data_IF_269078646372
#
_entry.id   IF_269078646372
#
_cell.length_a   1.000
_cell.length_b   1.000
_cell.length_c   1.000
_cell.angle_alpha   90.00
_cell.angle_beta   90.00
_cell.angle_gamma   90.00
#
_symmetry.space_group_name_H-M   'P 1'
#
loop_
_entity.id
_entity.type
_entity.pdbx_description
1 polymer ?
#
# COMPACT_ATOMS: atom_id res chain seq x y z
N UNK A 1 -5.17 -6.19 -22.00
CA UNK A 1 -5.26 -4.65 -22.42
C UNK A 1 -6.01 -4.53 -20.58
N UNK A 2 -5.37 -3.54 -19.59
CA UNK A 2 -5.92 -3.35 -18.34
C UNK A 2 -7.04 -2.19 -19.22
N UNK A 3 -8.11 -2.13 -18.22
CA UNK A 3 -9.59 -1.43 -18.72
C UNK A 3 -9.77 -0.65 -17.24
N UNK A 4 -9.83 0.52 -16.88
CA UNK A 4 -10.33 1.21 -15.58
C UNK A 4 -11.74 0.49 -15.61
N UNK A 5 -11.59 0.25 -14.24
CA UNK A 5 -13.18 0.32 -13.82
C UNK A 5 -13.78 1.46 -13.96
N UNK A 6 -15.46 1.61 -14.53
CA UNK A 6 -16.56 2.35 -14.81
C UNK A 6 -16.58 3.26 -13.32
N UNK A 7 -16.40 4.61 -13.42
CA UNK A 7 -16.53 5.45 -11.99
C UNK A 7 -15.78 5.36 -11.34
N UNK A 8 -14.65 4.89 -11.42
CA UNK A 8 -13.35 4.68 -10.84
C UNK A 8 -13.11 6.13 -10.26
N UNK A 9 -12.98 6.80 -9.08
CA UNK A 9 -12.24 8.42 -8.91
C UNK A 9 -11.48 8.24 -9.42
N UNK A 10 -11.12 9.47 -9.87
CA UNK A 10 -9.46 10.04 -10.55
C UNK A 10 -8.58 10.17 -9.84
N UNK A 11 -8.56 10.34 -8.73
CA UNK A 11 -7.82 10.16 -7.80
C UNK A 11 -6.95 8.34 -7.63
N UNK A 12 -7.80 8.02 -8.08
CA UNK A 12 -7.41 6.47 -8.12
C UNK A 12 -6.48 5.79 -9.50
N UNK A 13 -6.25 6.55 -10.48
CA UNK A 13 -5.68 6.37 -11.82
C UNK A 13 -4.71 6.17 -11.57
N UNK A 14 -3.20 7.00 -10.67
CA UNK A 14 -2.60 6.33 -10.54
C UNK A 14 -2.07 5.10 -9.61
N UNK A 15 -2.86 4.24 -9.31
CA UNK A 15 -2.93 2.83 -8.41
C UNK A 15 -3.74 2.27 -9.27
N UNK A 16 -4.67 2.63 -9.89
CA UNK A 16 -5.69 2.03 -10.69
C UNK A 16 -4.79 0.02 -11.04
N UNK A 17 -3.80 0.32 -11.65
CA UNK A 17 -3.01 -0.96 -11.76
C UNK A 17 -2.97 -1.97 -10.77
N UNK A 18 -3.17 -1.53 -9.71
CA UNK A 18 -3.02 -2.78 -8.76
C UNK A 18 -4.62 -3.44 -7.91
N UNK A 19 -5.46 -2.52 -8.80
CA UNK A 19 -7.26 -3.06 -9.08
C UNK A 19 -6.58 -4.58 -9.38
N UNK A 20 -7.62 -5.78 -8.37
CA UNK A 20 -6.86 -7.13 -8.85
C UNK A 20 -6.63 -8.09 -7.23
N UNK A 21 -6.27 -9.34 -8.20
CA UNK A 21 -5.99 -10.26 -7.42
C UNK A 21 -4.06 -10.48 -7.81
N UNK A 22 -3.20 -10.44 -7.52
CA UNK A 22 -1.84 -10.66 -7.12
C UNK A 22 -1.33 -11.37 -6.58
N UNK A 23 -0.32 -12.52 -7.43
CA UNK A 23 0.24 -13.46 -6.67
C UNK A 23 1.70 -13.08 -7.28
N UNK A 24 2.85 -13.28 -6.25
CA UNK A 24 4.40 -12.76 -6.61
C UNK A 24 5.37 -13.40 -5.31
N UNK A 25 6.71 -13.56 -5.39
CA UNK A 25 7.44 -13.83 -4.67
C UNK A 25 8.33 -12.75 -4.49
N UNK A 26 8.86 -12.82 -3.12
CA UNK A 26 9.73 -11.39 -2.63
C UNK A 26 11.06 -12.22 -1.81
N UNK A 27 11.44 -11.36 -1.01
CA UNK A 27 12.57 -11.34 -0.28
C UNK A 27 12.20 -10.74 1.20
N UNK A 28 12.39 -10.90 2.45
CA UNK A 28 12.23 -10.51 3.54
C UNK A 28 13.45 -10.36 4.65
N UNK A 29 14.23 -9.46 4.45
CA UNK A 29 15.52 -9.21 5.43
C UNK A 29 15.01 -8.19 6.81
N UNK A 30 14.80 -9.58 7.72
CA UNK A 30 14.03 -8.89 9.11
C UNK A 30 15.44 -9.45 10.47
N UNK A 31 15.89 -8.21 10.75
CA UNK A 31 16.45 -7.91 12.25
C UNK A 31 15.71 -9.22 13.36
N UNK A 32 14.64 -8.80 12.99
CA UNK A 32 13.52 -9.47 14.15
C UNK A 32 13.35 -11.34 14.18
N UNK A 33 13.78 -11.47 12.83
CA UNK A 33 13.66 -13.26 12.83
C UNK A 33 15.22 -13.74 13.42
N UNK A 34 16.60 -12.92 12.58
CA UNK A 34 17.67 -13.12 13.21
C UNK A 34 18.28 -12.06 13.32
N UNK A 35 18.39 -11.33 14.71
CA UNK A 35 19.32 -10.38 15.00
C UNK A 35 21.04 -10.43 14.76
N UNK A 36 21.52 -12.09 14.94
CA UNK A 36 22.52 -11.70 14.49
C UNK A 36 23.36 -11.70 12.86
N UNK A 37 22.49 -12.25 12.42
CA UNK A 37 22.82 -12.87 10.69
C UNK A 37 22.23 -12.09 9.34
N UNK A 38 21.52 -10.95 9.42
CA UNK A 38 20.61 -10.09 8.84
C UNK A 38 19.99 -11.73 7.87
N UNK A 39 19.81 -12.86 7.96
CA UNK A 39 19.34 -13.74 6.91
C UNK A 39 17.99 -13.08 6.17
N UNK A 40 18.46 -12.95 4.71
CA UNK A 40 17.27 -13.26 3.94
C UNK A 40 16.34 -14.48 3.71
N UNK A 41 15.01 -14.34 3.86
CA UNK A 41 13.96 -14.92 3.74
C UNK A 41 13.17 -14.72 2.32
N UNK A 42 12.96 -16.45 1.36
CA UNK A 42 11.87 -16.01 0.44
C UNK A 42 10.61 -16.44 0.85
N UNK A 43 9.57 -15.00 0.42
CA UNK A 43 8.29 -15.68 0.93
C UNK A 43 7.70 -15.57 -0.54
N UNK A 44 6.76 -15.94 -0.65
CA UNK A 44 5.06 -16.19 -1.96
C UNK A 44 4.16 -15.02 -1.37
N UNK A 45 3.40 -14.00 -1.69
CA UNK A 45 2.85 -13.32 -1.52
C UNK A 45 1.32 -13.60 -2.36
N UNK A 46 0.11 -13.67 -1.99
CA UNK A 46 -1.34 -13.00 -2.71
C UNK A 46 -1.35 -11.94 -1.71
N UNK A 47 -1.96 -10.52 -3.24
CA UNK A 47 -2.62 -10.05 -2.51
C UNK A 47 -3.67 -9.17 -3.06
N UNK A 48 -5.08 -9.11 -2.70
CA UNK A 48 -5.87 -8.17 -3.43
C UNK A 48 -6.49 -6.57 -3.15
N UNK A 49 -6.43 -6.00 -4.10
CA UNK A 49 -6.66 -4.84 -4.09
C UNK A 49 -8.15 -4.23 -4.76
N UNK A 50 -8.86 -4.08 -4.18
CA UNK A 50 -10.23 -3.56 -4.39
C UNK A 50 -10.70 -2.11 -4.37
N UNK A 51 -11.39 -1.48 -5.39
CA UNK A 51 -11.95 -0.34 -5.40
C UNK A 51 -13.17 -0.28 -4.61
N UNK A 52 -13.46 0.83 -3.59
CA UNK A 52 -15.02 0.92 -3.34
C UNK A 52 -15.33 2.74 -3.95
N UNK A 53 -16.68 2.57 -2.98
CA UNK A 53 -16.82 4.28 -3.84
C UNK A 53 -16.17 5.36 -3.42
N UNK A 54 -14.95 5.33 -2.42
CA UNK A 54 -14.18 6.34 -1.66
C UNK A 54 -13.31 6.16 -2.84
N UNK A 55 -12.22 7.11 -2.32
CA UNK A 55 -11.01 7.95 -2.98
C UNK A 55 -9.96 6.73 -2.39
N UNK A 56 -9.55 5.70 -1.96
CA UNK A 56 -8.87 4.61 -2.10
C UNK A 56 -9.01 3.31 -2.38
N UNK A 57 -7.72 2.29 -2.10
CA UNK A 57 -7.99 0.98 -2.17
C UNK A 57 -8.32 0.15 -1.04
N UNK A 58 -8.93 -0.94 -1.07
CA UNK A 58 -8.77 -1.70 0.41
C UNK A 58 -7.64 -2.53 -0.59
N UNK A 59 -7.10 -2.86 0.20
CA UNK A 59 -6.03 -4.13 0.59
C UNK A 59 -5.97 -5.13 1.21
N UNK A 60 -5.51 -6.31 0.92
CA UNK A 60 -5.78 -7.54 1.52
C UNK A 60 -4.53 -8.34 1.12
N UNK A 61 -3.40 -9.14 2.22
CA UNK A 61 -2.29 -9.69 2.27
C UNK A 61 -2.56 -11.21 2.42
N UNK A 62 -1.96 -12.06 2.17
CA UNK A 62 -1.47 -13.12 3.05
C UNK A 62 -0.10 -13.85 2.46
N UNK A 63 0.75 -14.12 3.38
CA UNK A 63 2.12 -14.59 2.64
C UNK A 63 2.74 -15.68 3.44
N UNK A 64 3.25 -16.79 2.92
CA UNK A 64 4.27 -17.28 3.59
C UNK A 64 5.82 -17.56 3.18
N UNK A 65 6.46 -18.08 3.98
CA UNK A 65 7.60 -18.73 3.52
C UNK A 65 8.11 -19.56 2.75
N UNK A 66 8.85 -19.37 1.52
CA UNK A 66 9.38 -20.81 0.42
C UNK A 66 9.88 -21.96 1.67
N UNK A 67 10.82 -21.77 1.91
CA UNK A 67 11.46 -22.84 2.16
C UNK A 67 11.18 -23.54 3.88
N UNK A 68 9.76 -23.27 4.30
CA UNK A 68 9.70 -23.63 5.40
C UNK A 68 8.52 -23.63 5.95
N UNK A 69 7.44 -23.15 4.75
CA UNK A 69 5.80 -23.19 4.38
C UNK A 69 5.35 -22.38 5.48
N UNK A 70 6.13 -21.86 6.80
CA UNK A 70 5.40 -21.17 7.80
C UNK A 70 4.82 -19.69 7.32
N UNK A 71 3.34 -19.28 7.60
CA UNK A 71 2.70 -18.49 7.35
C UNK A 71 3.28 -17.36 7.91
N UNK A 72 3.66 -16.04 7.00
CA UNK A 72 3.54 -14.98 8.05
C UNK A 72 2.66 -13.89 8.21
N UNK A 73 1.95 -13.15 8.86
CA UNK A 73 1.29 -12.37 9.59
C UNK A 73 0.15 -12.29 8.11
N UNK A 74 -0.77 -12.06 8.05
CA UNK A 74 -1.49 -11.38 7.46
C UNK A 74 -2.22 -10.06 7.52
N UNK A 75 -2.48 -9.44 6.26
CA UNK A 75 -2.46 -7.65 6.29
C UNK A 75 -4.08 -7.06 5.80
N UNK A 76 -4.10 -6.29 6.31
CA UNK A 76 -5.28 -5.59 5.82
C UNK A 76 -5.10 -4.03 5.74
N UNK A 77 -6.00 -3.46 4.57
CA UNK A 77 -5.36 -2.09 5.16
C UNK A 77 -6.36 -1.27 3.47
N UNK A 78 -5.57 0.41 3.20
CA UNK A 78 -6.20 1.43 2.57
C UNK A 78 -4.86 2.05 2.46
N UNK A 79 -5.10 1.98 0.70
CA UNK A 79 -4.20 2.93 -0.04
C UNK A 79 -4.67 4.07 -0.62
N UNK A 80 -4.25 4.86 -0.61
CA UNK A 80 -4.69 6.15 -1.21
C UNK A 80 -3.85 7.55 -1.56
N UNK A 81 -3.67 8.57 -2.47
CA UNK A 81 -2.57 9.23 -3.00
C UNK A 81 -2.73 10.26 -1.53
N UNK A 82 -1.16 10.63 -1.23
CA UNK A 82 -1.34 11.87 -0.12
C UNK A 82 -1.72 13.20 -0.34
N UNK A 83 -2.79 13.21 0.11
CA UNK A 83 -3.34 14.56 0.05
C UNK A 83 -4.08 15.40 1.47
N UNK A 84 -3.90 16.60 1.34
CA UNK A 84 -4.79 16.43 2.61
C UNK A 84 -6.15 16.27 2.84
N UNK A 85 -6.52 15.73 3.85
CA UNK A 85 -8.13 15.37 4.26
C UNK A 85 -8.95 16.87 3.68
N UNK A 86 -9.96 16.44 3.27
CA UNK A 86 -11.07 17.26 2.70
C UNK A 86 -12.40 16.08 3.60
N UNK A 87 -13.76 17.53 2.95
CA UNK A 87 -15.36 17.07 3.33
C UNK A 87 -15.60 15.58 2.62
N UNK A 88 -15.37 15.81 1.55
CA UNK A 88 -15.81 14.59 0.46
C UNK A 88 -14.70 13.66 0.80
N UNK A 89 -13.99 12.84 1.78
CA UNK A 89 -13.78 11.91 2.16
C UNK A 89 -14.06 11.30 3.30
N UNK A 90 -14.31 10.06 3.16
CA UNK A 90 -15.27 9.47 4.14
C UNK A 90 -14.47 9.59 5.67
N UNK A 91 -15.36 10.48 7.06
CA UNK A 91 -14.84 10.39 7.84
C UNK A 91 -14.85 9.15 9.34
N UNK A 92 -13.54 9.86 10.15
CA UNK A 92 -13.76 8.03 11.13
C UNK A 92 -15.32 7.82 11.70
N UNK A 93 -15.11 6.87 12.58
CA UNK A 93 -16.76 6.48 12.90
C UNK A 93 -17.78 6.76 12.68
N UNK A 94 -18.07 6.50 11.01
CA UNK A 94 -18.74 6.00 10.82
C UNK A 94 -19.64 7.33 9.92
N UNK A 95 -18.23 8.26 9.85
CA UNK A 95 -19.03 9.38 9.33
C UNK A 95 -18.78 9.42 7.63
N UNK A 96 -20.48 9.91 7.16
CA UNK A 96 -20.30 9.95 6.07
C UNK A 96 -19.47 10.97 5.33
N UNK A 97 -19.39 10.75 4.09
CA UNK A 97 -18.81 12.02 3.18
C UNK A 97 -19.35 13.09 2.78
N UNK A 98 -18.68 14.48 2.75
CA UNK A 98 -20.12 15.36 2.72
C UNK A 98 -19.21 16.92 1.76
N UNK A 99 -19.73 17.09 0.56
CA UNK A 99 -19.73 18.01 -0.19
C UNK A 99 -18.93 16.94 -1.43
N UNK A 100 -18.25 18.23 -2.25
CA UNK A 100 -17.70 17.79 -3.86
C UNK A 100 -16.31 17.61 -3.40
N UNK A 101 -15.70 16.40 -4.10
CA UNK A 101 -14.53 15.84 -4.42
C UNK A 101 -13.72 16.99 -4.88
N UNK A 102 -12.29 18.05 -4.95
CA UNK A 102 -11.40 18.70 -5.56
C UNK A 102 -11.08 18.08 -6.93
N UNK A 103 -10.63 16.70 -6.75
CA UNK A 103 -10.15 16.15 -8.49
C UNK A 103 -11.42 15.63 -8.89
N UNK A 104 -11.64 16.28 -9.98
CA UNK A 104 -12.77 15.71 -10.62
C UNK A 104 -12.54 15.41 -12.43
N UNK A 105 -11.13 15.60 -12.13
CA UNK A 105 -10.65 15.44 -13.66
C UNK A 105 -9.20 14.51 -13.86
N UNK A 106 -8.93 14.28 -14.81
CA UNK A 106 -7.44 14.23 -14.88
C UNK A 106 -6.84 15.08 -14.83
N UNK A 107 -6.79 16.30 -15.56
CA UNK A 107 -5.96 17.80 -15.38
C UNK A 107 -6.03 17.96 -13.73
N UNK A 108 -6.90 18.06 -13.25
CA UNK A 108 -6.91 18.25 -11.29
C UNK A 108 -5.76 17.58 -11.05
N UNK A 109 -6.29 16.12 -11.36
CA UNK A 109 -4.89 14.76 -10.91
C UNK A 109 -3.47 15.15 -10.70
N UNK A 110 -3.12 15.64 -11.76
CA UNK A 110 -1.94 16.71 -12.36
C UNK A 110 -1.42 17.50 -11.05
N UNK A 111 -2.18 18.21 -10.67
CA UNK A 111 -1.82 19.03 -9.47
C UNK A 111 -1.12 18.61 -8.36
N UNK A 112 -1.23 16.99 -8.44
CA UNK A 112 -0.97 16.15 -7.05
C UNK A 112 0.26 16.19 -7.28
N UNK A 113 0.89 16.31 -8.59
CA UNK A 113 2.45 15.04 -9.06
C UNK A 113 3.50 15.78 -8.27
N UNK A 114 4.32 14.97 -7.96
CA UNK A 114 4.94 15.34 -7.43
C UNK A 114 6.39 15.80 -8.01
N UNK A 115 7.58 16.47 -7.94
CA UNK A 115 8.90 17.01 -8.24
C UNK A 115 9.63 15.67 -8.96
N UNK A 116 9.33 14.82 -8.43
CA UNK A 116 9.57 13.32 -9.14
C UNK A 116 8.97 12.85 -10.54
N UNK A 117 7.90 13.41 -10.44
CA UNK A 117 7.12 12.96 -12.06
C UNK A 117 6.29 11.56 -11.52
N UNK A 118 5.82 11.57 -10.25
CA UNK A 118 4.71 10.34 -9.77
C UNK A 118 3.62 11.13 -8.63
N UNK A 119 3.15 10.54 -7.89
CA UNK A 119 2.36 11.07 -7.04
C UNK A 119 2.60 10.26 -5.76
N UNK A 120 2.56 11.04 -4.57
CA UNK A 120 2.45 10.68 -3.35
C UNK A 120 1.43 9.79 -2.57
N UNK A 121 2.19 8.66 -2.37
CA UNK A 121 1.05 7.45 -1.73
C UNK A 121 0.90 7.74 -0.25
N UNK A 122 0.06 7.29 0.69
CA UNK A 122 0.10 6.28 2.09
C UNK A 122 -0.67 5.44 2.01
N UNK A 123 -0.30 4.42 3.06
CA UNK A 123 -1.08 3.03 3.02
C UNK A 123 -1.10 3.51 4.79
N UNK A 124 -2.38 2.34 5.02
CA UNK A 124 -2.58 2.43 6.57
C UNK A 124 -2.94 0.77 6.76
N UNK A 125 -1.98 -0.08 7.28
CA UNK A 125 -1.92 -1.19 7.33
C UNK A 125 -1.77 -2.13 8.55
N UNK A 126 -2.86 -2.91 8.61
CA UNK A 126 -2.96 -3.41 10.37
C UNK A 126 -2.91 -4.69 9.98
N UNK A 127 -2.64 -5.71 11.52
CA UNK A 127 -1.67 -7.30 10.89
C UNK A 127 -2.93 -7.44 12.41
N UNK A 128 -2.92 -8.57 12.41
CA UNK A 128 -4.19 -9.78 13.72
C UNK A 128 -3.87 -9.47 14.87
N UNK A 129 -2.33 -9.31 15.20
CA UNK A 129 -1.91 -9.41 16.34
C UNK A 129 -2.26 -7.82 16.86
N UNK A 130 -3.02 -6.95 15.74
CA UNK A 130 -3.56 -5.14 16.49
C UNK A 130 -2.37 -4.66 16.08
N UNK A 131 -1.04 -5.02 15.60
CA UNK A 131 -0.26 -4.17 15.17
C UNK A 131 -0.63 -3.42 13.86
N UNK A 132 -0.37 -1.99 14.01
CA UNK A 132 -0.91 -1.35 12.84
C UNK A 132 0.80 -0.49 12.29
N UNK A 133 0.40 0.09 10.91
CA UNK A 133 1.67 0.72 10.84
C UNK A 133 1.33 1.47 9.52
N UNK A 134 1.96 2.35 9.60
CA UNK A 134 1.34 3.81 8.34
C UNK A 134 2.88 3.78 7.48
N UNK A 135 2.45 3.46 6.15
CA UNK A 135 3.34 3.72 4.62
C UNK A 135 3.33 5.41 4.37
N UNK A 136 4.61 5.79 4.36
CA UNK A 136 4.24 6.77 2.61
C UNK A 136 5.96 6.87 1.75
N UNK A 137 5.00 7.19 0.64
CA UNK A 137 6.17 7.12 -0.61
C UNK A 137 5.43 7.37 -2.31
N UNK A 138 5.75 6.65 -2.99
CA UNK A 138 5.19 7.59 -4.03
C UNK A 138 4.57 5.88 -5.02
N UNK A 139 4.01 6.73 -6.42
CA UNK A 139 3.88 5.52 -7.12
C UNK A 139 4.01 6.24 -8.39
N UNK A 140 5.14 5.52 -9.06
CA UNK A 140 5.31 6.39 -10.72
C UNK A 140 5.71 5.40 -11.65
N UNK A 141 4.93 5.75 -12.75
CA UNK A 141 5.10 4.35 -14.31
C UNK A 141 4.92 2.97 -13.54
N UNK A 142 3.82 2.77 -12.79
CA UNK A 142 3.66 1.19 -12.32
C UNK A 142 4.73 0.42 -11.38
N UNK A 143 5.53 1.73 -10.64
CA UNK A 143 6.35 1.30 -9.92
C UNK A 143 6.10 1.44 -8.29
N UNK A 144 6.06 1.15 -7.03
CA UNK A 144 5.83 1.87 -5.89
C UNK A 144 6.98 1.93 -4.84
N UNK A 145 7.34 2.76 -4.31
CA UNK A 145 8.21 2.91 -3.61
C UNK A 145 7.45 3.78 -2.10
N UNK A 146 7.67 2.60 -1.12
CA UNK A 146 7.08 3.26 0.10
C UNK A 146 7.85 2.71 1.37
N UNK A 147 8.14 3.35 2.07
CA UNK A 147 8.48 3.27 3.70
C UNK A 147 7.60 2.93 4.63
N UNK A 148 7.88 2.95 6.18
CA UNK A 148 7.15 2.96 6.85
C UNK A 148 7.34 4.32 7.89
N UNK A 149 6.41 4.82 8.11
CA UNK A 149 7.16 6.05 8.76
C UNK A 149 5.94 6.26 10.06
N UNK A 150 5.19 5.46 10.42
CA UNK A 150 4.50 5.50 12.13
C UNK A 150 4.19 3.93 12.11
N UNK A 151 4.36 3.09 13.24
CA UNK A 151 3.66 2.30 14.11
C UNK A 151 3.57 1.41 15.35
N UNK A 152 2.66 0.96 15.45
CA UNK A 152 2.23 0.38 17.09
C UNK A 152 3.33 0.28 17.57
N UNK A 153 4.11 -0.90 17.02
CA UNK A 153 4.88 -1.91 17.34
C UNK A 153 6.50 -2.34 17.08
N UNK A 154 6.46 -0.53 16.25
CA UNK A 154 8.14 0.03 16.00
C UNK A 154 9.09 0.55 17.01
N UNK A 155 10.03 -0.37 17.93
CA UNK A 155 11.12 0.55 18.72
C UNK A 155 11.14 1.74 17.91
N UNK A 156 11.53 2.90 18.74
CA UNK A 156 11.29 4.64 18.76
C UNK A 156 12.78 4.86 18.00
N UNK A 157 13.92 4.13 18.84
CA UNK A 157 15.20 4.27 17.86
C UNK A 157 15.05 3.77 16.06
N UNK A 158 14.21 2.90 15.70
CA UNK A 158 14.50 2.63 14.41
C UNK A 158 13.67 4.01 13.68
N UNK A 159 12.29 4.57 13.96
CA UNK A 159 11.82 5.90 13.88
C UNK A 159 12.84 7.21 13.52
N UNK A 160 13.55 7.43 14.62
CA UNK A 160 14.50 8.27 14.67
C UNK A 160 15.76 8.48 13.92
N UNK A 161 15.91 7.11 13.61
CA UNK A 161 17.45 6.93 12.44
C UNK A 161 17.32 6.71 11.11
N UNK A 162 15.91 7.45 10.83
CA UNK A 162 15.49 7.32 9.16
C UNK A 162 15.78 5.98 8.48
N UNK A 163 15.62 5.14 9.02
CA UNK A 163 16.14 3.81 8.93
C UNK A 163 14.69 3.17 8.63
N UNK A 164 13.62 3.38 8.05
CA UNK A 164 12.41 2.90 7.31
C UNK A 164 13.15 1.59 7.05
N UNK A 165 11.89 0.32 7.06
CA UNK A 165 11.98 -0.73 7.09
C UNK A 165 11.33 -0.46 5.34
N UNK A 166 12.93 -0.36 4.56
CA UNK A 166 12.38 -0.91 2.99
C UNK A 166 11.47 -2.15 3.22
N UNK A 167 10.22 -1.97 2.43
CA UNK A 167 9.90 -3.17 1.62
C UNK A 167 10.11 -3.08 0.40
N UNK A 168 11.25 -4.21 -0.08
CA UNK A 168 11.25 -4.35 -1.35
C UNK A 168 11.00 -5.04 -2.57
N UNK A 169 9.18 -4.95 -2.74
CA UNK A 169 8.76 -5.86 -3.17
C UNK A 169 8.94 -5.99 -4.53
N UNK A 170 9.53 -6.78 -5.21
CA UNK A 170 9.35 -7.00 -6.80
C UNK A 170 7.85 -8.12 -7.06
N UNK A 171 6.87 -7.66 -7.07
CA UNK A 171 6.10 -8.32 -7.75
C UNK A 171 6.25 -8.79 -9.32
N UNK A 172 6.91 -10.06 -10.07
CA UNK A 172 6.84 -10.60 -11.08
C UNK A 172 5.17 -12.01 -11.12
N UNK A 173 4.58 -11.63 -11.73
CA UNK A 173 3.68 -12.62 -12.12
C UNK A 173 2.68 -12.21 -12.99
N UNK A 174 2.10 -12.99 -14.39
CA UNK A 174 0.95 -12.48 -14.67
C UNK A 174 -0.45 -12.93 -13.46
N UNK A 175 -0.79 -11.41 -13.59
CA UNK A 175 -2.92 -11.99 -13.14
C UNK A 175 -3.19 -12.42 -14.09
N UNK A 176 -3.84 -13.29 -13.00
CA UNK A 176 -4.91 -14.12 -13.31
C UNK A 176 -6.11 -13.39 -12.73
N UNK A 177 -7.20 -12.95 -13.56
CA UNK A 177 -8.51 -12.16 -13.64
C UNK A 177 -9.30 -13.48 -13.13
N UNK A 178 -9.42 -14.37 -12.35
CA UNK A 178 -10.74 -14.98 -12.10
C UNK A 178 -11.82 -14.04 -11.99
#
# INVERSE_FOLDING_TARGET
MFVLPEGLPHELNPLAFLIGSWEGSGVVSSKFLDQENHQEYKFQQRVTFSAGEGNYLSYHSVSRLIDSDIELPAELGFWRLAKPAEAADHGPVLLPAAGERTIKSAEDLETLRNPRGGFDIEASIIHPGGAYEFYAGQVKSGRIDIRTVAGSHMPMHLIEAGKGWGYAERMHGPVTND
#
